data_IF_293357361096
#
_entry.id   IF_293357361096
#
_cell.length_a   1.000
_cell.length_b   1.000
_cell.length_c   1.000
_cell.angle_alpha   90.00
_cell.angle_beta   90.00
_cell.angle_gamma   90.00
#
_symmetry.space_group_name_H-M   'P 1'
#
loop_
_entity.id
_entity.type
_entity.pdbx_description
1 polymer ?
#
# COMPACT_ATOMS: atom_id res chain seq x y z
N UNK A 1 22.76 0.62 10.01
CA UNK A 1 22.68 -0.20 8.94
C UNK A 1 21.49 -0.30 8.38
N UNK A 2 20.94 -0.68 7.13
CA UNK A 2 19.70 -1.10 6.54
C UNK A 2 19.40 -2.41 6.74
N UNK A 3 18.51 -2.74 7.49
CA UNK A 3 18.11 -3.78 7.59
C UNK A 3 17.16 -4.19 6.49
N UNK A 4 17.07 -5.42 5.41
CA UNK A 4 16.12 -5.56 4.56
C UNK A 4 15.66 -6.86 5.16
N UNK A 5 14.53 -6.41 4.56
CA UNK A 5 12.90 -7.69 5.04
C UNK A 5 12.43 -7.99 4.23
N UNK A 6 11.42 -8.86 4.02
CA UNK A 6 9.96 -9.42 3.43
C UNK A 6 9.00 -8.54 3.79
N UNK A 7 8.22 -8.05 3.33
CA UNK A 7 6.83 -7.15 4.03
C UNK A 7 5.47 -7.97 3.47
N UNK A 8 4.79 -8.44 3.88
CA UNK A 8 3.59 -8.75 2.72
C UNK A 8 2.20 -8.55 3.70
N UNK A 9 1.44 -7.80 3.00
CA UNK A 9 0.18 -7.68 3.28
C UNK A 9 -0.78 -6.66 2.82
N UNK A 10 -1.67 -6.90 3.73
CA UNK A 10 -3.04 -5.69 2.93
C UNK A 10 -3.09 -4.46 3.55
N UNK A 11 -3.67 -3.05 3.52
CA UNK A 11 -4.40 -2.37 3.76
C UNK A 11 -5.87 -1.87 2.81
N UNK A 12 -6.87 -2.13 3.94
CA UNK A 12 -7.91 -1.45 3.36
C UNK A 12 -8.50 -0.45 3.91
N UNK A 13 -8.49 0.76 2.64
CA UNK A 13 -9.21 1.62 2.91
C UNK A 13 -10.74 2.29 3.08
N UNK A 14 -10.81 2.68 3.48
CA UNK A 14 -12.94 3.41 3.95
C UNK A 14 -13.16 4.96 4.20
N UNK A 15 -13.78 5.66 3.28
CA UNK A 15 -14.27 5.26 1.95
C UNK A 15 -12.78 4.68 1.22
N UNK A 16 -13.43 4.41 -0.38
CA UNK A 16 -12.29 3.82 -1.21
C UNK A 16 -11.50 5.47 -1.67
N UNK A 17 -10.40 5.41 -2.35
CA UNK A 17 -9.88 6.39 -2.37
C UNK A 17 -9.97 7.01 -3.58
N UNK A 18 -10.22 8.41 -3.88
CA UNK A 18 -10.42 8.68 -5.53
C UNK A 18 -9.25 8.26 -6.38
N UNK A 19 -9.01 7.28 -7.15
CA UNK A 19 -7.87 7.52 -8.43
C UNK A 19 -6.74 8.98 -8.32
N UNK A 20 -7.80 9.96 -8.62
CA UNK A 20 -7.14 11.32 -9.18
C UNK A 20 -6.47 12.03 -7.68
N UNK A 21 -6.49 11.22 -6.36
CA UNK A 21 -5.72 11.45 -5.21
C UNK A 21 -4.02 10.34 -5.20
N UNK A 22 -4.25 9.40 -5.97
CA UNK A 22 -3.17 8.29 -6.63
C UNK A 22 -2.08 8.81 -7.62
N UNK A 23 -2.63 9.94 -8.35
CA UNK A 23 -1.94 10.01 -9.60
C UNK A 23 -0.62 10.79 -9.23
N UNK A 24 -0.70 11.20 -8.00
CA UNK A 24 1.26 11.52 -7.66
C UNK A 24 1.91 10.04 -7.75
N UNK A 25 1.01 9.18 -6.85
CA UNK A 25 2.03 7.99 -6.40
C UNK A 25 1.97 7.30 -8.03
N UNK A 26 1.08 6.63 -8.62
CA UNK A 26 1.30 6.05 -9.66
C UNK A 26 2.15 6.60 -11.10
N UNK A 27 1.57 8.18 -11.10
CA UNK A 27 2.89 8.83 -12.30
C UNK A 27 3.80 9.00 -12.45
N UNK A 28 4.59 8.95 -10.98
CA UNK A 28 6.44 9.14 -10.92
C UNK A 28 6.83 8.14 -11.76
N UNK A 29 8.09 8.79 -12.18
CA UNK A 29 8.78 8.19 -12.61
C UNK A 29 9.66 7.08 -11.57
N UNK A 30 9.71 5.78 -11.67
CA UNK A 30 10.02 4.80 -10.73
C UNK A 30 8.79 4.50 -9.94
N UNK A 31 7.63 4.94 -9.95
CA UNK A 31 6.42 4.68 -8.72
C UNK A 31 6.88 3.29 -8.63
N UNK A 32 7.32 2.26 -7.28
CA UNK A 32 6.70 0.95 -7.20
C UNK A 32 5.01 0.73 -6.90
N UNK A 33 4.12 1.54 -6.89
CA UNK A 33 2.91 1.39 -7.00
C UNK A 33 2.66 1.34 -8.36
N UNK A 34 1.59 0.06 -8.45
CA UNK A 34 1.13 -0.77 -9.52
C UNK A 34 -0.34 -0.18 -9.61
N UNK A 35 -1.22 0.23 -10.36
CA UNK A 35 -2.98 -0.05 -10.39
C UNK A 35 -3.23 -1.43 -11.52
N UNK A 36 -3.80 -2.05 -10.42
CA UNK A 36 -4.52 -3.18 -10.73
C UNK A 36 -5.78 -2.66 -11.47
N UNK A 37 -6.41 -3.31 -12.65
CA UNK A 37 -7.71 -2.93 -13.44
C UNK A 37 -8.35 -3.77 -13.09
N UNK A 38 -8.25 -5.22 -11.84
CA UNK A 38 -9.16 -5.67 -11.47
C UNK A 38 -9.29 -6.45 -10.02
N UNK A 39 -9.67 -6.77 -9.28
CA UNK A 39 -9.98 -6.67 -7.70
C UNK A 39 -9.08 -7.95 -7.42
N UNK A 40 -8.73 -8.83 -8.13
CA UNK A 40 -8.55 -9.98 -7.42
C UNK A 40 -6.75 -10.50 -8.73
N UNK A 41 -6.17 -9.10 -8.87
CA UNK A 41 -4.92 -9.09 -9.67
C UNK A 41 -3.73 -9.40 -8.55
N UNK A 42 -2.92 -10.80 -8.91
CA UNK A 42 -2.20 -11.10 -8.47
C UNK A 42 -0.40 -10.29 -8.53
N UNK A 43 -0.25 -9.95 -7.81
CA UNK A 43 1.12 -8.66 -8.14
C UNK A 43 2.66 -9.99 -8.24
N UNK A 44 3.20 -9.52 -9.34
CA UNK A 44 4.91 -10.13 -8.89
C UNK A 44 5.26 -9.77 -7.64
N UNK A 45 5.97 -10.02 -7.10
CA UNK A 45 7.07 -9.96 -5.97
C UNK A 45 7.70 -8.91 -6.08
N UNK A 46 7.70 -8.01 -5.42
CA UNK A 46 8.59 -6.47 -5.47
C UNK A 46 7.37 -5.26 -5.86
N UNK A 47 6.37 -5.60 -5.74
CA UNK A 47 5.01 -4.89 -6.32
C UNK A 47 4.12 -4.11 -5.58
N UNK A 48 3.46 -3.34 -4.89
CA UNK A 48 2.76 -1.97 -4.40
C UNK A 48 1.57 -2.21 -5.07
N UNK A 49 0.69 -2.86 -5.01
CA UNK A 49 -0.64 -2.93 -5.83
C UNK A 49 -1.99 -1.95 -5.21
N UNK A 50 -2.41 -1.30 -6.08
CA UNK A 50 -3.52 -0.26 -5.62
C UNK A 50 -4.86 -1.37 -6.33
N UNK A 51 -5.48 -2.06 -5.67
CA UNK A 51 -6.61 -2.88 -6.41
C UNK A 51 -8.27 -2.09 -5.99
N UNK A 52 -8.73 -1.57 -7.23
CA UNK A 52 -9.95 -1.16 -7.38
C UNK A 52 -11.09 -2.36 -6.16
N UNK A 53 -12.39 -1.61 -5.93
CA UNK A 53 -13.22 -2.03 -4.92
C UNK A 53 -14.15 -2.94 -6.13
N UNK A 54 -15.11 -4.50 -5.42
CA UNK A 54 -15.32 -5.04 -6.70
C UNK A 54 -16.57 -4.46 -7.50
N UNK A 55 -16.48 -4.50 -8.52
CA UNK A 55 -17.60 -3.00 -9.16
C UNK A 55 -17.37 -2.08 -9.50
N UNK A 56 -15.96 -1.33 -9.11
CA UNK A 56 -15.79 -0.04 -9.62
C UNK A 56 -15.97 0.48 -10.36
N UNK A 57 -16.16 1.61 -11.29
CA UNK A 57 -16.74 2.06 -12.29
C UNK A 57 -15.10 2.75 -13.14
N UNK A 58 -14.99 2.06 -13.97
CA UNK A 58 -14.32 2.64 -15.17
C UNK A 58 -14.18 3.80 -15.45
N UNK A 59 -13.05 4.69 -15.95
CA UNK A 59 -13.06 5.60 -16.71
C UNK A 59 -12.80 5.50 -18.25
N UNK A 60 -12.55 6.78 -18.97
CA UNK A 60 -12.96 6.58 -20.29
C UNK A 60 -11.45 6.14 -21.11
N UNK A 61 -10.68 5.91 -20.15
CA UNK A 61 -9.31 5.07 -20.25
C UNK A 61 -9.32 4.01 -20.12
N UNK A 62 -10.32 3.42 -19.10
CA UNK A 62 -10.59 2.04 -18.95
C UNK A 62 -9.91 1.71 -17.38
N UNK A 63 -9.38 2.41 -17.15
CA UNK A 63 -9.27 2.73 -15.82
C UNK A 63 -9.95 2.72 -14.25
N UNK A 64 -9.73 1.71 -13.40
CA UNK A 64 -11.04 2.39 -12.22
C UNK A 64 -10.70 3.61 -11.57
N UNK A 65 -11.86 4.29 -10.96
CA UNK A 65 -12.40 5.53 -10.69
C UNK A 65 -11.85 5.75 -9.43
N UNK A 66 -11.84 4.39 -8.34
CA UNK A 66 -11.35 4.47 -7.02
C UNK A 66 -10.16 2.94 -6.59
N UNK A 67 -9.80 3.09 -5.67
CA UNK A 67 -9.39 2.12 -4.97
C UNK A 67 -9.40 1.78 -3.43
N UNK A 68 -9.54 0.91 -3.27
CA UNK A 68 -10.26 0.13 -1.33
C UNK A 68 -8.97 -0.46 -1.39
N UNK A 69 -7.90 -0.88 -1.95
CA UNK A 69 -6.80 -1.73 -1.29
C UNK A 69 -5.47 -1.51 -1.66
N UNK A 70 -4.63 -1.57 -0.96
CA UNK A 70 -3.02 -1.56 -1.47
C UNK A 70 -2.81 -2.97 -0.50
N UNK A 71 -2.35 -3.92 -1.60
CA UNK A 71 -1.60 -4.97 -1.64
C UNK A 71 0.09 -5.06 -1.37
N UNK A 72 0.87 -5.40 -0.63
CA UNK A 72 2.03 -5.18 -0.47
C UNK A 72 2.79 -6.42 0.13
N UNK A 73 3.64 -6.83 -0.87
CA UNK A 73 4.17 -8.24 -1.51
C UNK A 73 6.27 -7.90 -1.61
N UNK A 74 6.42 -6.93 -0.61
CA UNK A 74 7.54 -7.17 -1.38
C UNK A 74 9.45 -7.43 -0.63
N UNK A 75 10.34 -7.24 -1.25
CA UNK A 75 11.71 -7.57 -0.32
C UNK A 75 12.60 -6.26 -0.46
N UNK A 76 12.50 -6.02 0.63
CA UNK A 76 13.18 -4.49 0.62
C UNK A 76 14.12 -4.04 1.92
N UNK A 77 14.38 -2.56 1.47
CA UNK A 77 15.05 -2.07 2.76
C UNK A 77 13.50 -1.59 3.66
N UNK A 78 13.95 -1.97 5.32
CA UNK A 78 12.99 -1.20 6.12
C UNK A 78 12.86 -0.34 6.06
N UNK A 79 13.89 0.75 5.58
CA UNK A 79 12.96 2.51 5.42
C UNK A 79 12.21 2.86 4.29
N UNK A 80 13.16 1.85 3.14
CA UNK A 80 12.05 2.09 2.01
C UNK A 80 10.28 1.76 2.15
N UNK A 81 10.30 0.72 2.67
CA UNK A 81 8.83 -0.25 3.30
C UNK A 81 8.43 1.18 4.46
N UNK A 82 8.78 1.65 5.28
CA UNK A 82 8.62 2.61 6.00
C UNK A 82 8.30 3.67 5.48
N UNK A 83 8.88 4.36 4.53
CA UNK A 83 8.87 5.30 4.03
C UNK A 83 7.30 5.58 3.03
N UNK A 84 7.02 4.28 2.47
CA UNK A 84 5.91 4.40 1.59
C UNK A 84 5.06 4.21 2.11
N UNK A 85 5.15 3.22 3.35
CA UNK A 85 3.23 2.92 4.10
C UNK A 85 3.22 4.17 4.48
N UNK A 86 4.08 4.72 5.20
CA UNK A 86 4.06 6.16 5.73
C UNK A 86 3.51 7.22 4.54
N UNK A 87 3.65 7.49 3.43
CA UNK A 87 3.10 8.09 2.89
C UNK A 87 1.92 7.60 2.22
N UNK A 88 1.38 6.19 2.32
CA UNK A 88 0.19 6.06 2.17
C UNK A 88 -0.55 6.40 2.68
N UNK A 89 -0.23 6.01 4.18
CA UNK A 89 -0.73 6.56 5.22
C UNK A 89 -1.91 8.30 5.59
N UNK A 90 -0.37 8.55 5.35
CA UNK A 90 -0.70 10.05 5.54
C UNK A 90 -2.14 10.89 4.23
N UNK A 91 -1.70 10.22 2.88
CA UNK A 91 -2.28 10.28 2.08
C UNK A 91 -4.35 10.32 2.80
N UNK A 92 -4.31 8.85 3.31
CA UNK A 92 -5.46 8.12 3.50
C UNK A 92 -5.80 9.59 5.11
N UNK A 93 -5.34 9.72 5.77
CA UNK A 93 -5.55 10.75 6.93
C UNK A 93 -5.96 11.80 6.24
N UNK A 94 -4.92 12.44 5.27
CA UNK A 94 -5.32 14.17 4.84
C UNK A 94 -6.67 13.82 4.54
N UNK A 95 -7.03 12.94 3.46
CA UNK A 95 -8.30 12.91 3.01
C UNK A 95 -9.74 12.34 4.02
N UNK A 96 -9.15 12.05 4.76
CA UNK A 96 -9.82 11.61 6.24
C UNK A 96 -10.73 10.28 5.71
N UNK A 97 -10.00 9.04 5.26
CA UNK A 97 -10.15 8.33 5.09
C UNK A 97 -9.55 7.29 6.16
N UNK A 98 -10.74 5.89 7.01
CA UNK A 98 -10.06 4.93 7.42
C UNK A 98 -9.50 4.11 6.90
N UNK A 99 -8.30 3.03 7.82
CA UNK A 99 -8.31 1.75 7.12
C UNK A 99 -8.07 1.27 8.53
N UNK A 100 -8.19 -0.12 7.73
CA UNK A 100 -7.71 -1.79 8.39
C UNK A 100 -6.68 -2.49 7.89
N UNK A 101 -5.35 -2.52 8.12
CA UNK A 101 -4.23 -2.90 8.34
C UNK A 101 -4.32 -4.75 9.01
N UNK A 102 -3.34 -5.08 7.89
CA UNK A 102 -2.89 -6.28 7.68
C UNK A 102 -1.61 -6.59 7.30
N UNK A 103 -0.54 -6.03 8.18
CA UNK A 103 1.15 -5.78 7.50
C UNK A 103 1.91 -6.65 8.18
N UNK A 104 2.95 -7.45 7.82
CA UNK A 104 3.79 -8.44 8.29
C UNK A 104 4.95 -8.23 7.83
N UNK A 105 5.82 -8.29 8.46
CA UNK A 105 7.23 -8.36 8.20
C UNK A 105 8.36 -9.72 8.69
N UNK A 106 9.01 -9.95 7.98
CA UNK A 106 10.25 -11.11 8.12
C UNK A 106 11.74 -10.40 8.02
N UNK A 107 12.91 -10.23 9.03
CA UNK A 107 14.06 -9.56 8.38
C UNK A 107 14.90 -10.75 7.96
N UNK A 108 16.16 -10.08 7.73
CA UNK A 108 16.90 -11.24 6.44
C UNK A 108 17.52 -12.22 8.00
N UNK A 109 17.52 -12.07 9.45
CA UNK A 109 18.05 -12.65 10.68
C UNK A 109 16.68 -13.45 11.37
N UNK A 110 15.61 -13.78 10.13
CA UNK A 110 14.15 -14.67 10.19
C UNK A 110 13.31 -14.46 11.44
N UNK A 111 13.82 -13.32 11.71
CA UNK A 111 13.04 -12.19 13.01
C UNK A 111 11.57 -12.05 12.11
N UNK A 112 10.18 -11.77 12.91
CA UNK A 112 9.22 -12.04 12.34
C UNK A 112 8.54 -10.43 13.26
N UNK A 113 7.90 -10.02 12.49
CA UNK A 113 6.26 -9.05 13.67
C UNK A 113 5.42 -8.32 12.52
N UNK A 114 4.57 -7.11 13.39
CA UNK A 114 3.53 -6.56 12.72
C UNK A 114 4.23 -5.44 12.13
N UNK A 115 3.62 -4.73 11.52
CA UNK A 115 3.63 -2.83 10.94
C UNK A 115 2.13 -2.49 11.70
N UNK A 116 2.31 -1.47 12.92
CA UNK A 116 0.99 -0.77 12.98
C UNK A 116 1.29 0.52 12.50
N UNK A 117 -0.13 0.83 12.11
CA UNK A 117 -0.40 2.44 12.23
C UNK A 117 -0.94 2.96 13.36
N UNK A 118 -0.10 4.04 13.41
CA UNK A 118 -0.33 5.04 14.38
C UNK A 118 -1.63 6.34 14.06
N UNK A 119 -2.89 6.30 14.92
CA UNK A 119 -3.42 7.35 14.75
C UNK A 119 -2.89 8.93 13.78
N UNK A 120 -1.67 9.02 14.06
CA UNK A 120 -1.01 10.43 13.25
C UNK A 120 -0.48 9.93 12.12
N UNK A 121 -0.63 8.69 11.37
CA UNK A 121 -0.33 8.38 9.88
C UNK A 121 1.20 7.72 10.47
N UNK A 122 2.34 7.70 11.75
CA UNK A 122 3.19 7.03 12.07
C UNK A 122 3.28 6.01 12.23
N UNK A 123 4.27 4.80 11.86
CA UNK A 123 4.40 3.53 11.95
C UNK A 123 5.25 2.63 13.34
N UNK A 124 4.37 2.34 14.20
CA UNK A 124 5.24 0.87 14.60
C UNK A 124 5.58 0.04 13.93
N UNK A 125 6.94 -0.86 14.41
CA UNK A 125 7.13 -2.08 13.84
C UNK A 125 7.68 -2.50 15.42
N UNK A 126 6.54 -3.79 15.14
CA UNK A 126 6.45 -4.56 16.43
C UNK A 126 7.22 -6.13 16.35
N UNK A 127 8.10 -6.61 16.88
CA UNK A 127 8.46 -8.22 16.89
C UNK A 127 7.59 -9.11 17.85
#
# INVERSE_FOLDING_TARGET
>A
MSVTCSVEGTLTVTPPLPLAALWEFIDRPHSPFILATTANASGARGEWLLLPPEGCALDAAGRPTHVATLKVDVYARRSETHDRLRQFAQLCLTLGHDWVEEVRYQNEDLSRGVIEFCDDGELDWLE
#
